data_IF_063061434602
#
_entry.id   IF_063061434602
#
_cell.length_a   1.000
_cell.length_b   1.000
_cell.length_c   1.000
_cell.angle_alpha   90.00
_cell.angle_beta   90.00
_cell.angle_gamma   90.00
#
_symmetry.space_group_name_H-M   'P 1'
#
loop_
_entity.id
_entity.type
_entity.pdbx_description
1 polymer ?
#
# COMPACT_ATOMS: atom_id res chain seq x y z
N UNK A 1 -5.67 11.82 32.49
CA UNK A 1 -6.21 10.86 31.48
C UNK A 1 -7.84 11.20 31.72
N UNK A 2 -8.25 12.09 30.75
CA UNK A 2 -9.24 12.62 31.36
C UNK A 2 -10.76 11.60 30.47
N UNK A 3 -11.11 10.72 31.05
CA UNK A 3 -12.48 9.88 31.12
C UNK A 3 -13.38 10.70 30.86
N UNK A 4 -14.17 11.06 30.14
CA UNK A 4 -15.40 11.55 29.50
C UNK A 4 -16.42 10.51 29.69
N UNK A 5 -17.39 10.89 30.09
CA UNK A 5 -18.46 10.13 30.41
C UNK A 5 -19.64 9.72 29.23
N UNK A 6 -19.57 8.52 28.97
CA UNK A 6 -20.21 8.05 27.34
C UNK A 6 -21.45 8.86 27.29
N UNK A 7 -22.59 9.14 28.11
CA UNK A 7 -23.58 9.66 28.30
C UNK A 7 -23.60 11.43 27.91
N UNK A 8 -22.74 12.20 28.74
CA UNK A 8 -22.74 13.68 28.07
C UNK A 8 -22.47 13.64 26.69
N UNK A 9 -21.54 12.39 26.07
CA UNK A 9 -20.97 12.81 24.81
C UNK A 9 -22.40 12.29 23.71
N UNK A 10 -23.49 11.38 24.22
CA UNK A 10 -24.69 11.39 23.70
C UNK A 10 -25.32 12.07 23.30
N UNK A 11 -25.82 12.99 24.39
CA UNK A 11 -26.38 14.54 24.70
C UNK A 11 -25.95 15.50 23.74
N UNK A 12 -24.78 15.29 23.88
CA UNK A 12 -23.83 16.74 23.12
C UNK A 12 -23.91 16.26 21.17
N UNK A 13 -23.60 14.69 21.05
CA UNK A 13 -23.77 14.56 19.77
C UNK A 13 -25.48 14.79 19.13
N UNK A 14 -26.64 14.49 20.46
CA UNK A 14 -28.21 14.76 19.91
C UNK A 14 -28.56 16.13 19.33
N UNK A 15 -28.10 17.25 20.46
CA UNK A 15 -27.78 18.56 20.75
C UNK A 15 -26.97 19.19 18.90
N UNK A 16 -26.41 18.80 18.70
CA UNK A 16 -25.51 19.36 17.65
C UNK A 16 -26.42 18.78 16.14
N UNK A 17 -26.88 17.44 16.45
CA UNK A 17 -27.78 16.86 15.12
C UNK A 17 -29.02 17.82 15.26
N UNK A 18 -29.49 18.47 16.55
CA UNK A 18 -30.79 19.41 16.60
C UNK A 18 -30.10 20.82 16.05
N UNK A 19 -29.32 21.28 16.29
CA UNK A 19 -28.54 22.70 15.97
C UNK A 19 -28.79 22.05 14.33
N UNK A 20 -27.86 21.17 13.43
CA UNK A 20 -28.01 20.75 12.52
C UNK A 20 -29.34 20.88 11.19
N UNK A 21 -30.19 20.66 11.97
CA UNK A 21 -31.48 20.05 11.38
C UNK A 21 -32.23 21.80 11.14
N UNK A 22 -31.88 22.56 12.37
CA UNK A 22 -32.21 24.34 12.09
C UNK A 22 -31.48 25.20 11.32
N UNK A 23 -30.67 24.55 10.84
CA UNK A 23 -30.02 25.24 9.75
C UNK A 23 -28.56 25.95 10.03
N UNK A 24 -28.23 25.79 12.01
CA UNK A 24 -27.07 26.28 12.84
C UNK A 24 -25.79 25.21 12.52
N UNK A 25 -24.83 25.64 11.42
CA UNK A 25 -24.32 24.76 11.01
C UNK A 25 -22.65 25.36 12.04
N UNK A 26 -22.78 26.59 12.57
CA UNK A 26 -21.74 27.53 12.74
C UNK A 26 -20.91 26.33 14.13
N UNK A 27 -22.29 25.28 14.70
CA UNK A 27 -21.89 24.62 16.01
C UNK A 27 -20.96 23.50 15.41
N UNK A 28 -20.63 23.07 14.38
CA UNK A 28 -19.55 22.53 13.66
C UNK A 28 -18.10 22.68 13.03
N UNK A 29 -18.50 24.35 12.71
CA UNK A 29 -17.38 24.94 12.34
C UNK A 29 -16.22 24.57 12.96
N UNK A 30 -15.88 24.45 13.63
CA UNK A 30 -14.56 23.87 14.75
C UNK A 30 -14.06 22.98 14.21
N UNK A 31 -14.47 21.85 13.67
CA UNK A 31 -14.41 20.37 13.46
C UNK A 31 -14.35 19.86 11.88
N UNK A 32 -14.95 21.06 11.24
CA UNK A 32 -14.75 20.85 9.97
C UNK A 32 -13.09 21.09 9.44
N UNK A 33 -12.39 20.28 8.91
CA UNK A 33 -11.06 20.10 8.75
C UNK A 33 -10.91 20.89 7.08
N UNK A 34 -10.35 21.73 6.43
CA UNK A 34 -9.89 21.81 5.56
C UNK A 34 -8.98 20.33 4.72
N UNK A 35 -9.39 19.36 4.20
CA UNK A 35 -8.69 18.61 3.56
C UNK A 35 -7.69 18.77 2.33
N UNK A 36 -6.49 19.16 2.10
CA UNK A 36 -6.34 20.05 1.30
C UNK A 36 -5.85 18.05 0.05
N UNK A 37 -6.44 17.81 -0.76
CA UNK A 37 -6.04 17.16 -1.42
C UNK A 37 -4.65 17.19 -1.80
N UNK A 38 -4.21 15.52 -2.48
CA UNK A 38 -2.97 15.94 -3.28
C UNK A 38 -3.06 16.62 -4.20
N UNK A 39 -1.97 17.57 -5.03
CA UNK A 39 -2.05 18.30 -6.21
C UNK A 39 -2.62 17.39 -7.11
N UNK A 40 -3.36 18.20 -8.12
CA UNK A 40 -3.95 17.26 -9.30
C UNK A 40 -3.67 16.65 -10.09
N UNK A 41 -1.93 16.44 -9.72
CA UNK A 41 -0.99 15.36 -11.00
C UNK A 41 -0.23 14.43 -10.08
N UNK A 42 -1.08 14.15 -8.92
CA UNK A 42 0.08 13.57 -7.38
C UNK A 42 -0.39 12.75 -7.74
N UNK A 43 -1.57 11.98 -8.58
CA UNK A 43 -1.55 10.53 -8.30
C UNK A 43 -0.69 9.78 -10.08
N UNK A 44 0.42 9.28 -9.38
CA UNK A 44 1.12 8.15 -10.61
C UNK A 44 0.21 6.85 -10.41
N UNK A 45 0.57 6.38 -11.42
CA UNK A 45 -0.21 4.89 -11.39
C UNK A 45 1.24 4.32 -11.30
N UNK A 46 1.39 2.95 -10.35
CA UNK A 46 2.38 2.35 -9.91
C UNK A 46 3.16 1.97 -11.09
N UNK A 47 4.29 2.32 -11.07
CA UNK A 47 5.25 1.59 -12.37
C UNK A 47 5.42 0.65 -12.82
N UNK A 48 4.43 0.49 -14.04
CA UNK A 48 4.45 -1.00 -14.06
C UNK A 48 5.96 -1.49 -15.18
N UNK A 49 5.93 -2.86 -14.92
CA UNK A 49 7.79 -2.90 -15.12
C UNK A 49 7.65 -3.17 -16.60
N UNK A 50 7.00 -3.24 -16.96
CA UNK A 50 7.20 -2.94 -18.73
C UNK A 50 7.01 -1.89 -19.42
N UNK A 51 6.43 -0.74 -18.92
CA UNK A 51 6.78 0.75 -19.06
C UNK A 51 7.60 1.65 -18.65
N UNK A 52 8.94 0.58 -18.45
CA UNK A 52 9.70 1.50 -17.72
C UNK A 52 10.54 2.84 -18.77
N UNK A 53 9.91 4.08 -18.98
CA UNK A 53 10.60 5.13 -19.38
C UNK A 53 11.64 5.26 -19.65
N UNK A 54 12.57 4.87 -20.12
CA UNK A 54 14.01 5.10 -20.26
C UNK A 54 14.46 3.87 -20.83
N UNK A 55 15.23 3.57 -21.40
CA UNK A 55 16.53 2.86 -22.71
C UNK A 55 17.29 1.98 -21.80
N UNK A 56 16.85 1.54 -20.64
CA UNK A 56 17.71 1.13 -19.75
C UNK A 56 17.49 -0.79 -20.06
N UNK A 57 18.69 -1.37 -20.99
CA UNK A 57 18.52 -2.67 -21.12
C UNK A 57 18.17 -3.55 -20.28
N UNK A 58 17.42 -4.46 -20.34
CA UNK A 58 16.56 -5.26 -19.66
C UNK A 58 17.97 -5.70 -18.11
N UNK A 59 17.17 -5.11 -17.37
CA UNK A 59 17.81 -5.60 -15.97
C UNK A 59 16.73 -7.38 -15.67
N UNK A 60 17.55 -8.03 -15.97
CA UNK A 60 17.09 -9.51 -15.70
C UNK A 60 17.48 -10.00 -14.41
N UNK A 61 17.47 -8.95 -13.43
CA UNK A 61 18.01 -9.49 -12.43
C UNK A 61 17.26 -8.23 -11.30
N UNK A 62 16.10 -7.85 -11.54
CA UNK A 62 15.73 -7.30 -10.14
C UNK A 62 15.18 -8.79 -8.84
N UNK A 63 15.81 -8.96 -8.34
CA UNK A 63 16.20 -9.56 -7.35
C UNK A 63 14.96 -9.05 -6.14
N UNK A 64 13.92 -9.57 -6.28
CA UNK A 64 13.07 -9.65 -5.23
C UNK A 64 13.75 -9.01 -3.79
N UNK A 65 13.83 -7.74 -3.81
CA UNK A 65 14.22 -7.24 -2.37
C UNK A 65 12.88 -6.96 -1.64
N UNK A 66 12.24 -8.42 -1.08
CA UNK A 66 11.17 -8.04 0.06
C UNK A 66 12.15 -7.69 1.12
N UNK A 67 11.89 -6.20 1.51
CA UNK A 67 12.63 -6.09 2.94
C UNK A 67 11.66 -6.39 3.32
N UNK A 68 12.07 -7.54 4.41
CA UNK A 68 10.81 -8.59 5.66
C UNK A 68 12.64 -7.47 6.85
N UNK A 69 11.29 -7.28 7.56
CA UNK A 69 11.54 -6.55 9.31
C UNK A 69 11.75 -7.64 10.09
N UNK A 70 12.61 -7.81 10.97
CA UNK A 70 13.31 -9.13 12.12
C UNK A 70 13.44 -8.08 13.19
N UNK A 71 12.84 -9.06 14.35
CA UNK A 71 13.56 -8.38 15.79
C UNK A 71 14.62 -9.01 16.00
N UNK A 72 15.81 -8.02 15.95
CA UNK A 72 17.16 -8.23 16.72
C UNK A 72 17.52 -8.47 18.33
N UNK A 73 17.01 -9.26 19.00
CA UNK A 73 17.32 -9.31 21.05
C UNK A 73 18.84 -8.65 20.90
N UNK A 74 19.48 -9.11 20.11
CA UNK A 74 21.26 -9.17 20.61
C UNK A 74 21.54 -7.32 20.54
N UNK A 75 21.12 -6.93 19.03
CA UNK A 75 21.39 -5.04 18.88
C UNK A 75 20.13 -4.80 19.29
N UNK A 76 19.33 -5.40 19.90
CA UNK A 76 17.95 -4.06 20.58
C UNK A 76 17.32 -3.60 19.53
N UNK A 77 16.86 -3.96 18.44
CA UNK A 77 16.39 -2.93 17.34
C UNK A 77 16.35 -4.31 16.19
N UNK A 78 15.35 -3.58 15.14
CA UNK A 78 14.52 -3.58 13.66
C UNK A 78 15.62 -4.17 13.07
N UNK A 79 15.80 -5.09 12.41
CA UNK A 79 16.90 -5.77 11.33
C UNK A 79 16.02 -6.08 9.64
N UNK A 80 16.01 -4.71 9.12
CA UNK A 80 15.65 -5.17 7.37
C UNK A 80 16.53 -6.18 6.78
N UNK A 81 15.76 -7.12 6.11
CA UNK A 81 16.86 -8.41 5.77
C UNK A 81 16.19 -8.42 4.15
N UNK A 82 16.81 -8.49 3.32
CA UNK A 82 16.02 -8.50 1.68
C UNK A 82 15.52 -10.32 1.23
N UNK A 83 16.73 -11.23 2.13
CA UNK A 83 16.28 -12.59 1.87
C UNK A 83 16.59 -12.81 3.59
N UNK A 84 15.27 -13.87 3.58
CA UNK A 84 15.41 -14.54 5.11
C UNK A 84 16.19 -15.71 5.11
N UNK A 85 17.51 -15.43 6.35
CA UNK A 85 18.18 -16.54 6.85
C UNK A 85 17.52 -17.68 7.35
N UNK A 86 18.65 -18.63 7.10
CA UNK A 86 17.54 -20.18 8.08
C UNK A 86 17.22 -20.00 9.13
N UNK A 87 18.01 -19.32 10.24
CA UNK A 87 17.27 -19.26 11.40
C UNK A 87 15.71 -18.22 11.59
N UNK A 88 15.86 -17.45 10.32
CA UNK A 88 14.68 -16.42 10.56
C UNK A 88 13.42 -16.89 9.71
N UNK A 89 14.06 -17.85 8.97
CA UNK A 89 12.76 -19.58 8.05
C UNK A 89 12.09 -19.85 9.27
N UNK A 90 12.94 -20.44 10.58
CA UNK A 90 12.54 -21.56 11.73
C UNK A 90 11.50 -20.40 12.76
N UNK A 91 12.36 -19.43 12.57
CA UNK A 91 11.70 -18.54 14.16
C UNK A 91 9.96 -18.05 14.00
N UNK A 92 10.29 -17.46 12.26
CA UNK A 92 9.29 -16.42 11.86
C UNK A 92 8.83 -17.10 10.63
N UNK A 93 7.91 -17.65 11.11
CA UNK A 93 6.59 -18.77 10.29
C UNK A 93 5.96 -17.46 9.05
N UNK A 94 5.46 -16.39 9.98
CA UNK A 94 4.66 -16.00 9.70
C UNK A 94 4.76 -14.56 8.48
N UNK A 95 6.61 -14.75 8.82
CA UNK A 95 7.31 -13.36 7.83
C UNK A 95 7.73 -14.67 6.72
N UNK A 96 8.01 -15.85 7.07
CA UNK A 96 7.72 -16.34 6.04
C UNK A 96 6.86 -16.59 5.11
N UNK A 97 5.77 -16.85 5.63
CA UNK A 97 4.67 -17.10 4.85
C UNK A 97 4.29 -16.04 4.06
N UNK A 98 5.05 -14.42 4.71
CA UNK A 98 4.41 -13.76 3.67
C UNK A 98 5.64 -13.10 2.87
N UNK A 99 6.91 -13.64 2.81
CA UNK A 99 7.46 -13.50 1.95
C UNK A 99 7.33 -14.62 0.41
N UNK A 100 6.79 -15.94 1.16
CA UNK A 100 6.63 -17.36 -0.01
C UNK A 100 5.71 -16.26 -1.00
N UNK A 101 4.27 -15.76 -0.21
CA UNK A 101 3.18 -15.03 -0.78
C UNK A 101 3.40 -14.21 -1.76
N UNK A 102 4.36 -13.29 -1.31
CA UNK A 102 4.92 -12.10 -2.27
C UNK A 102 6.12 -12.97 -3.28
N UNK A 103 6.48 -13.53 -3.20
CA UNK A 103 7.64 -14.44 -4.44
C UNK A 103 6.56 -14.88 -5.52
N UNK A 104 5.25 -15.45 -5.25
CA UNK A 104 4.06 -15.89 -6.04
C UNK A 104 3.16 -14.82 -6.45
N UNK A 105 3.15 -13.67 -5.67
CA UNK A 105 2.43 -12.64 -6.78
C UNK A 105 3.16 -12.03 -7.95
N UNK A 106 4.68 -12.12 -7.50
CA UNK A 106 5.79 -11.87 -8.70
C UNK A 106 5.49 -12.88 -9.99
N UNK A 107 5.46 -13.76 -9.25
CA UNK A 107 5.87 -14.80 -10.88
C UNK A 107 4.32 -15.07 -11.48
N UNK A 108 3.40 -14.83 -10.80
CA UNK A 108 1.91 -14.38 -11.28
C UNK A 108 1.90 -13.42 -12.02
N UNK A 109 2.61 -12.15 -11.74
CA UNK A 109 2.34 -11.19 -12.58
C UNK A 109 3.93 -11.49 -14.01
N UNK A 110 4.83 -11.79 -13.49
CA UNK A 110 5.61 -12.06 -14.98
C UNK A 110 4.86 -13.31 -15.51
N UNK A 111 4.43 -14.52 -15.44
CA UNK A 111 3.72 -15.25 -16.15
C UNK A 111 2.43 -14.45 -17.11
N UNK A 112 1.77 -13.05 -16.76
CA UNK A 112 0.81 -12.67 -17.22
C UNK A 112 1.10 -11.70 -17.92
N UNK A 113 2.15 -10.86 -17.47
CA UNK A 113 3.26 -9.94 -18.90
C UNK A 113 4.06 -10.91 -19.95
N UNK A 114 4.31 -12.28 -19.76
CA UNK A 114 4.92 -13.15 -20.66
C UNK A 114 3.64 -13.83 -21.75
N UNK A 115 2.26 -14.02 -21.40
CA UNK A 115 1.05 -14.30 -21.82
C UNK A 115 0.67 -12.88 -23.10
N UNK A 116 0.75 -11.79 -22.34
CA UNK A 116 -0.05 -10.92 -22.64
C UNK A 116 0.98 -10.61 -23.94
N UNK A 117 0.69 -10.89 -25.24
CA UNK A 117 1.45 -10.48 -26.69
C UNK A 117 1.60 -8.67 -27.04
N UNK A 118 2.46 -8.41 -27.10
CA UNK A 118 2.51 -7.07 -27.35
C UNK A 118 1.89 -6.73 -28.44
N UNK A 119 1.96 -5.36 -28.75
CA UNK A 119 0.44 -4.92 -29.60
C UNK A 119 1.60 -4.63 -31.20
N UNK A 120 2.90 -4.81 -31.22
CA UNK A 120 3.67 -5.01 -32.11
C UNK A 120 3.51 -7.11 -32.90
N UNK A 121 3.41 -7.42 -31.75
CA UNK A 121 2.97 -9.37 -32.38
C UNK A 121 1.61 -9.41 -32.68
N UNK A 122 0.46 -8.62 -32.00
CA UNK A 122 -0.58 -8.54 -32.55
C UNK A 122 -0.66 -8.02 -33.67
N UNK A 123 -0.07 -7.23 -34.38
CA UNK A 123 -0.59 -6.41 -35.44
C UNK A 123 0.27 -7.31 -36.46
N UNK A 124 1.32 -7.35 -36.21
CA UNK A 124 2.36 -8.74 -36.97
C UNK A 124 1.63 -9.88 -37.30
N UNK A 125 0.68 -10.19 -36.27
CA UNK A 125 0.25 -11.16 -36.70
C UNK A 125 -1.31 -11.51 -37.26
N UNK A 126 -2.31 -10.14 -37.09
CA UNK A 126 -3.48 -10.23 -37.52
C UNK A 126 -3.75 -9.38 -38.55
N UNK A 127 -3.03 -8.01 -38.53
CA UNK A 127 -2.99 -7.05 -39.73
C UNK A 127 -3.58 -5.41 -39.42
N UNK A 128 -4.31 -5.81 -38.57
CA UNK A 128 -5.34 -4.79 -38.30
C UNK A 128 -5.32 -4.18 -36.89
#
# INVERSE_FOLDING_TARGET
MPGGSSKRRRTRERDIERALQQGHFETVADQIMEVQGPAPNAWQPPADPLTGASGAMGSSDQEIKVQASFWNSQAGTTVSSSKPSRLQRQKHQLNQLAFDAKARDFELLEKRGTSLKTKRETYAKYGW
#
